data_IF_067280178716
#
_entry.id   IF_067280178716
#
_cell.length_a   1.000
_cell.length_b   1.000
_cell.length_c   1.000
_cell.angle_alpha   90.00
_cell.angle_beta   90.00
_cell.angle_gamma   90.00
#
_symmetry.space_group_name_H-M   'P 1'
#
loop_
_entity.id
_entity.type
_entity.pdbx_description
1 polymer ?
#
# COMPACT_ATOMS: atom_id res chain seq x y z
N UNK A 1 -6.15 12.29 3.03
CA UNK A 1 -5.66 11.54 3.85
C UNK A 1 -4.13 12.39 3.93
N UNK A 2 -3.14 12.00 4.74
CA UNK A 2 -1.76 12.10 4.74
C UNK A 2 -0.78 11.76 3.80
N UNK A 3 -1.56 10.44 3.49
CA UNK A 3 -0.84 9.23 2.53
C UNK A 3 -1.02 9.39 1.51
N UNK A 4 -2.51 9.98 1.09
CA UNK A 4 -2.52 10.24 -0.83
C UNK A 4 -1.94 11.56 -0.99
N UNK A 5 -1.77 12.73 -0.44
CA UNK A 5 -0.94 13.93 -0.19
C UNK A 5 0.33 13.61 -0.76
N UNK A 6 1.11 12.97 0.46
CA UNK A 6 2.34 12.60 0.27
C UNK A 6 3.12 11.65 -0.87
N UNK A 7 2.21 10.84 -1.10
CA UNK A 7 2.64 9.82 -2.35
C UNK A 7 1.98 10.64 -3.38
N UNK A 8 1.01 11.46 -4.09
CA UNK A 8 0.76 12.11 -5.31
C UNK A 8 2.05 13.04 -5.44
N UNK A 9 2.28 13.81 -4.65
CA UNK A 9 3.12 14.53 -4.39
C UNK A 9 4.54 14.02 -4.63
N UNK A 10 4.75 12.58 -4.51
CA UNK A 10 6.21 12.30 -4.80
C UNK A 10 6.40 11.03 -6.06
N UNK A 11 5.41 10.59 -6.48
CA UNK A 11 4.92 10.10 -7.68
C UNK A 11 3.29 10.71 -8.49
N UNK A 12 3.63 11.46 -9.57
CA UNK A 12 2.77 12.33 -10.45
C UNK A 12 2.42 11.43 -11.27
N UNK A 13 1.14 11.37 -11.43
CA UNK A 13 0.44 10.54 -11.86
C UNK A 13 0.07 9.13 -11.60
N UNK A 14 -0.01 8.72 -10.45
CA UNK A 14 -0.44 7.74 -9.87
C UNK A 14 -1.66 7.43 -9.37
N UNK A 15 -2.67 6.56 -10.13
CA UNK A 15 -3.93 6.99 -9.67
C UNK A 15 -4.39 5.92 -8.16
N UNK A 16 -5.25 6.68 -7.57
CA UNK A 16 -5.70 6.64 -6.12
C UNK A 16 -6.75 5.89 -6.15
N UNK A 17 -7.21 4.87 -5.41
CA UNK A 17 -8.55 4.73 -5.31
C UNK A 17 -8.68 4.07 -4.18
N UNK A 18 -10.03 4.76 -3.40
CA UNK A 18 -10.67 4.59 -2.14
C UNK A 18 -11.85 3.92 -1.97
N UNK A 19 -12.41 3.61 -3.03
CA UNK A 19 -13.42 2.81 -3.42
C UNK A 19 -13.25 1.20 -3.01
N UNK A 20 -13.89 0.33 -2.57
CA UNK A 20 -13.67 -0.79 -1.91
C UNK A 20 -14.30 -1.58 -1.12
N UNK A 21 -14.08 -2.89 -0.58
CA UNK A 21 -14.50 -3.13 0.48
C UNK A 21 -13.63 -3.23 1.66
N UNK A 22 -13.53 -3.62 2.88
CA UNK A 22 -12.86 -3.14 4.23
C UNK A 22 -12.35 -2.11 4.32
N UNK A 23 -11.34 -2.15 4.66
CA UNK A 23 -10.23 -0.57 4.87
C UNK A 23 -10.86 0.25 4.00
N UNK A 24 -10.80 0.33 3.24
CA UNK A 24 -11.47 1.31 2.21
C UNK A 24 -12.78 2.01 2.51
N UNK A 25 -14.27 1.18 2.77
CA UNK A 25 -15.41 1.44 3.10
C UNK A 25 -15.13 2.39 4.19
N UNK A 26 -14.35 1.88 5.41
CA UNK A 26 -14.16 3.10 6.44
C UNK A 26 -13.20 4.35 6.57
N UNK A 27 -12.56 4.36 5.02
CA UNK A 27 -12.13 5.57 5.02
C UNK A 27 -10.73 5.12 5.31
N UNK A 28 -10.33 4.21 5.57
CA UNK A 28 -8.71 3.92 6.67
C UNK A 28 -8.00 3.07 5.22
N UNK A 29 -7.71 3.19 3.79
CA UNK A 29 -7.12 2.05 3.38
C UNK A 29 -7.24 3.08 2.14
N UNK A 30 -6.34 3.40 1.02
CA UNK A 30 -5.90 3.35 -0.49
C UNK A 30 -5.00 2.56 -1.00
N UNK A 31 -5.61 2.08 -2.46
CA UNK A 31 -4.95 1.40 -2.97
C UNK A 31 -3.98 2.29 -4.19
N UNK A 32 -2.49 2.63 -4.57
CA UNK A 32 -2.13 2.94 -5.56
C UNK A 32 -1.89 1.77 -6.39
N UNK A 33 -2.51 2.64 -7.82
CA UNK A 33 -2.32 1.79 -9.01
C UNK A 33 -0.77 1.98 -9.68
N UNK A 34 -0.25 0.57 -10.08
CA UNK A 34 0.83 0.98 -10.88
C UNK A 34 0.91 -0.32 -11.97
N UNK A 35 1.20 0.22 -13.33
CA UNK A 35 1.71 -0.28 -14.27
C UNK A 35 3.06 -1.63 -14.48
N UNK A 36 3.51 -0.95 -13.26
CA UNK A 36 5.13 -1.45 -13.14
C UNK A 36 5.53 -1.97 -11.86
N UNK A 37 6.62 -3.08 -11.86
CA UNK A 37 6.72 -3.26 -10.52
C UNK A 37 7.63 -2.50 -9.57
N UNK A 38 8.26 -1.78 -10.41
CA UNK A 38 9.53 -0.56 -10.44
C UNK A 38 8.72 0.77 -9.57
N UNK A 39 8.00 1.17 -10.19
CA UNK A 39 6.80 2.06 -9.17
C UNK A 39 6.02 1.78 -7.89
N UNK A 40 5.67 0.24 -7.85
CA UNK A 40 5.42 0.03 -6.91
C UNK A 40 6.38 -0.52 -5.76
N UNK A 41 7.19 -0.89 -6.13
CA UNK A 41 8.50 -1.00 -4.90
C UNK A 41 8.94 0.35 -4.51
N UNK A 42 9.19 1.55 -5.48
CA UNK A 42 9.46 2.51 -4.66
C UNK A 42 8.48 3.22 -4.11
N UNK A 43 6.64 2.72 -4.53
CA UNK A 43 5.78 3.76 -3.47
C UNK A 43 5.62 2.93 -2.16
N UNK A 44 5.88 1.51 -2.27
CA UNK A 44 6.00 0.90 -1.08
C UNK A 44 7.10 1.31 0.09
N UNK A 45 8.27 1.61 -0.56
CA UNK A 45 9.21 1.68 -0.02
C UNK A 45 9.38 2.89 0.66
N UNK A 46 9.04 4.25 0.11
CA UNK A 46 8.67 5.29 0.46
C UNK A 46 7.59 5.67 1.75
N UNK A 47 6.27 4.94 1.81
CA UNK A 47 5.29 4.64 2.70
C UNK A 47 5.56 4.03 4.03
N UNK A 48 6.64 2.68 3.69
CA UNK A 48 7.56 2.26 4.91
C UNK A 48 8.45 3.09 5.38
N UNK A 49 9.08 3.94 4.72
CA UNK A 49 10.17 4.89 5.20
C UNK A 49 9.11 6.08 6.20
N UNK A 50 8.28 6.30 5.96
CA UNK A 50 7.61 7.80 6.07
C UNK A 50 5.71 6.88 6.88
N UNK A 51 6.04 5.43 7.43
CA UNK A 51 4.94 5.01 8.23
C UNK A 51 4.41 5.29 9.24
N UNK A 52 5.64 6.63 10.34
CA UNK A 52 4.71 6.94 11.74
C UNK A 52 4.45 8.29 11.48
N UNK A 53 4.89 9.39 10.18
CA UNK A 53 4.03 10.37 10.14
C UNK A 53 3.10 10.14 9.02
N UNK A 54 2.57 9.27 8.19
CA UNK A 54 1.61 9.11 7.74
C UNK A 54 0.49 8.12 8.06
N UNK A 55 0.48 8.03 9.56
CA UNK A 55 -0.34 6.96 9.76
C UNK A 55 -0.35 5.97 9.68
N UNK A 56 0.28 5.14 8.89
CA UNK A 56 0.37 3.86 8.47
C UNK A 56 -0.19 2.63 9.40
N UNK A 57 -0.22 1.93 9.11
CA UNK A 57 -0.80 0.57 9.98
C UNK A 57 -0.06 -0.48 9.50
N UNK A 58 -0.34 -0.68 7.77
CA UNK A 58 -0.47 -1.80 7.29
C UNK A 58 0.24 -1.44 5.10
N UNK A 59 0.87 -2.06 4.62
CA UNK A 59 1.39 -2.31 3.32
C UNK A 59 1.05 -3.57 2.69
N UNK A 60 0.38 -3.38 1.34
CA UNK A 60 0.53 -5.14 1.06
C UNK A 60 1.05 -4.36 -0.30
N UNK A 61 1.91 -5.46 -0.96
CA UNK A 61 2.50 -5.17 -2.30
C UNK A 61 2.93 -6.80 -2.56
N UNK A 62 3.20 -6.72 -4.03
CA UNK A 62 3.53 -7.89 -4.28
C UNK A 62 3.62 -9.30 -3.69
N UNK A 63 1.98 -9.42 -3.30
CA UNK A 63 1.90 -10.91 -2.08
C UNK A 63 2.34 -10.93 -1.20
N UNK A 64 3.00 -9.59 -0.66
CA UNK A 64 3.54 -9.43 1.11
C UNK A 64 2.81 -8.71 1.57
N UNK A 65 2.95 -8.83 3.03
CA UNK A 65 2.12 -8.00 4.34
C UNK A 65 3.64 -7.43 4.83
N UNK A 66 3.49 -5.87 5.16
CA UNK A 66 4.46 -5.33 6.21
C UNK A 66 3.72 -4.64 6.83
N UNK A 67 3.21 -4.65 8.06
CA UNK A 67 3.18 -3.45 9.39
C UNK A 67 3.86 -2.96 10.20
N UNK A 68 3.24 -1.89 10.74
CA UNK A 68 4.12 -1.63 11.82
C UNK A 68 4.07 -2.15 12.88
N UNK A 69 3.24 -3.24 13.81
CA UNK A 69 3.43 -3.36 15.04
C UNK A 69 4.35 -4.55 14.43
N UNK A 70 4.89 -5.33 13.55
CA UNK A 70 5.48 -6.47 13.24
C UNK A 70 6.45 -5.75 11.99
N UNK A 71 7.16 -4.75 12.45
CA UNK A 71 8.17 -3.95 11.60
C UNK A 71 9.41 -4.60 11.48
N UNK A 72 10.12 -5.51 12.33
CA UNK A 72 11.13 -6.23 13.09
C UNK A 72 11.48 -7.37 11.63
N UNK A 73 10.02 -8.12 11.17
CA UNK A 73 9.62 -9.09 10.84
C UNK A 73 9.85 -8.93 9.03
N UNK A 74 10.06 -7.41 9.11
CA UNK A 74 10.29 -7.09 7.53
C UNK A 74 8.68 -7.74 7.00
N UNK A 75 8.98 -8.16 5.42
CA UNK A 75 7.98 -8.54 4.69
C UNK A 75 7.59 -10.21 4.72
N UNK A 76 6.22 -10.08 5.06
CA UNK A 76 6.14 -11.53 5.37
C UNK A 76 4.95 -12.09 4.43
N UNK A 77 5.32 -13.37 3.21
CA UNK A 77 4.65 -13.71 2.24
C UNK A 77 3.09 -13.64 2.77
N UNK A 78 2.16 -13.82 1.69
CA UNK A 78 1.03 -13.56 1.95
C UNK A 78 0.34 -15.03 1.16
N UNK A 79 -0.77 -16.06 1.34
CA UNK A 79 -1.33 -16.83 0.47
C UNK A 79 -1.11 -16.47 -1.05
N UNK A 80 -1.70 -17.28 -1.89
CA UNK A 80 -1.80 -17.29 -3.33
C UNK A 80 -3.83 -16.98 -3.32
N UNK A 81 -4.31 -15.74 -3.34
CA UNK A 81 -5.30 -15.12 -3.46
C UNK A 81 -5.99 -15.43 -5.22
N UNK A 82 -5.37 -15.91 -5.67
CA UNK A 82 -6.01 -16.40 -6.99
C UNK A 82 -5.96 -15.21 -8.22
N UNK A 83 -5.45 -14.73 -8.09
CA UNK A 83 -5.29 -13.63 -9.13
C UNK A 83 -4.05 -12.24 -9.10
N UNK A 84 -3.95 -11.46 -10.05
CA UNK A 84 -3.31 -10.35 -10.03
C UNK A 84 -3.83 -9.50 -8.72
N UNK A 85 -4.89 -8.87 -8.96
CA UNK A 85 -5.35 -7.62 -8.36
C UNK A 85 -5.07 -8.62 -6.84
N UNK A 86 -6.09 -9.60 -6.45
CA UNK A 86 -5.91 -9.82 -4.61
C UNK A 86 -4.54 -10.30 -4.26
N UNK A 87 -3.19 -10.65 -4.89
CA UNK A 87 -2.01 -10.37 -4.62
C UNK A 87 -1.60 -9.38 -4.39
N UNK A 88 -2.46 -7.79 -5.20
CA UNK A 88 -1.43 -7.04 -5.02
C UNK A 88 -0.42 -6.94 -6.29
N UNK A 89 -0.41 -7.17 -7.00
CA UNK A 89 0.35 -7.14 -8.29
C UNK A 89 0.79 -5.76 -9.23
N UNK A 90 -0.91 -5.51 -8.98
CA UNK A 90 -0.97 -4.33 -9.73
C UNK A 90 -1.45 -2.50 -8.77
N UNK A 91 -1.34 -3.08 -7.79
CA UNK A 91 -1.17 -1.89 -6.78
C UNK A 91 -0.64 -2.46 -5.13
N UNK A 92 -0.42 -0.87 -5.12
CA UNK A 92 0.06 -1.10 -3.34
C UNK A 92 -0.47 -0.55 -2.91
N UNK A 93 -1.37 -1.59 -2.06
CA UNK A 93 -2.58 -1.19 -0.99
C UNK A 93 -1.85 -0.90 0.41
N UNK A 94 -2.37 0.56 0.81
CA UNK A 94 -1.94 1.02 2.32
C UNK A 94 -3.22 1.68 2.91
N UNK A 95 -3.16 1.16 3.89
CA UNK A 95 -4.05 0.78 5.34
C UNK A 95 -3.64 1.96 6.61
N UNK A 96 -4.19 3.06 7.04
CA UNK A 96 -3.76 4.12 7.76
C UNK A 96 -4.97 4.11 9.09
N UNK A 97 -4.83 4.69 10.10
CA UNK A 97 -5.58 4.68 11.39
C UNK A 97 -6.73 6.11 11.03
#
# INVERSE_FOLDING_TARGET
MAVMKAVKAKFPGVQMLTDGSQDHASGKAVDFMVSDSSTGDAIAAYVRSNASSLGVHYVIWSQKIWNVQRSGEGWRPMEDRGSTTANHYDHVHVSVN
#
